data_IF_470986590464
#
_entry.id   IF_470986590464
#
_cell.length_a   1.000
_cell.length_b   1.000
_cell.length_c   1.000
_cell.angle_alpha   90.00
_cell.angle_beta   90.00
_cell.angle_gamma   90.00
#
_symmetry.space_group_name_H-M   'P 1'
#
loop_
_entity.id
_entity.type
_entity.pdbx_description
1 polymer ?
#
# COMPACT_ATOMS: atom_id res chain seq x y z
N UNK A 1 5.33 6.82 -53.68
CA UNK A 1 3.63 7.25 -53.03
C UNK A 1 2.78 6.20 -52.58
N UNK A 2 3.24 5.47 -51.65
CA UNK A 2 2.06 4.45 -51.90
C UNK A 2 1.05 4.33 -50.84
N UNK A 3 -0.62 4.51 -51.44
CA UNK A 3 -1.73 4.78 -51.44
C UNK A 3 -2.33 3.30 -50.61
N UNK A 4 -2.63 3.39 -49.10
CA UNK A 4 -3.04 2.71 -48.53
C UNK A 4 -4.46 1.55 -48.57
N UNK A 5 -4.40 0.79 -48.78
CA UNK A 5 -5.58 0.02 -48.86
C UNK A 5 -6.38 -0.47 -47.41
N UNK A 6 -7.73 0.44 -47.27
CA UNK A 6 -8.48 -0.09 -45.79
C UNK A 6 -9.42 -0.68 -46.73
N UNK A 7 -9.39 -2.11 -45.78
CA UNK A 7 -10.60 -3.39 -45.76
C UNK A 7 -11.09 -3.31 -44.93
N UNK A 8 -12.36 -2.01 -44.93
CA UNK A 8 -13.62 -2.09 -44.02
C UNK A 8 -14.25 -3.41 -44.03
N UNK A 9 -13.93 -4.72 -43.32
CA UNK A 9 -14.77 -5.31 -43.31
C UNK A 9 -16.35 -5.50 -42.35
N UNK A 10 -17.41 -5.17 -43.33
CA UNK A 10 -19.09 -5.26 -42.63
C UNK A 10 -19.01 -6.74 -42.85
N UNK A 11 -19.44 -7.13 -41.48
CA UNK A 11 -20.25 -8.07 -41.36
C UNK A 11 -21.27 -7.93 -40.55
N UNK A 12 -22.29 -7.92 -42.08
CA UNK A 12 -24.02 -8.27 -41.89
C UNK A 12 -24.15 -9.75 -41.58
N UNK A 13 -24.70 -10.17 -40.49
CA UNK A 13 -25.52 -11.38 -40.09
C UNK A 13 -26.75 -11.34 -40.25
N UNK A 14 -27.01 -11.22 -41.30
CA UNK A 14 -28.69 -11.77 -41.92
C UNK A 14 -29.46 -13.37 -41.48
N UNK A 15 -30.41 -13.01 -40.69
CA UNK A 15 -30.99 -13.59 -40.17
C UNK A 15 -30.84 -15.42 -40.79
N UNK A 16 -30.42 -16.29 -39.98
CA UNK A 16 -30.36 -18.03 -40.84
C UNK A 16 -31.04 -18.69 -39.42
N UNK A 17 -32.64 -18.80 -39.98
CA UNK A 17 -33.09 -19.96 -39.40
C UNK A 17 -32.95 -21.47 -39.99
N UNK A 18 -31.75 -22.17 -38.99
CA UNK A 18 -31.77 -23.38 -39.17
C UNK A 18 -32.67 -24.12 -38.04
N UNK A 19 -34.14 -24.40 -38.61
CA UNK A 19 -34.80 -25.46 -38.00
C UNK A 19 -34.11 -26.49 -38.17
N UNK A 20 -33.94 -27.48 -36.84
CA UNK A 20 -33.21 -28.58 -36.93
C UNK A 20 -34.62 -29.79 -36.69
N UNK A 21 -34.71 -30.06 -37.63
CA UNK A 21 -35.76 -31.28 -37.89
C UNK A 21 -35.79 -32.59 -37.05
N UNK A 22 -36.55 -32.80 -35.78
CA UNK A 22 -36.21 -33.68 -34.62
C UNK A 22 -37.00 -34.78 -35.82
N UNK A 23 -36.03 -35.93 -35.77
CA UNK A 23 -36.35 -37.29 -36.22
C UNK A 23 -36.81 -38.31 -34.95
N UNK A 24 -37.88 -38.44 -34.78
CA UNK A 24 -38.56 -39.11 -33.95
C UNK A 24 -37.78 -40.80 -34.47
N UNK A 25 -37.34 -41.68 -33.08
CA UNK A 25 -37.56 -42.72 -33.90
C UNK A 25 -36.99 -43.48 -32.28
N UNK A 26 -38.06 -44.47 -31.77
CA UNK A 26 -37.47 -45.86 -31.37
C UNK A 26 -37.46 -45.97 -29.79
N UNK A 27 -38.33 -46.00 -29.28
CA UNK A 27 -38.80 -46.65 -28.27
C UNK A 27 -37.84 -48.03 -28.07
N UNK A 28 -37.47 -48.35 -27.02
CA UNK A 28 -36.99 -50.23 -26.51
C UNK A 28 -36.75 -49.72 -25.23
N UNK A 29 -37.47 -50.30 -24.17
CA UNK A 29 -37.46 -50.40 -22.92
C UNK A 29 -36.34 -51.44 -22.49
N UNK A 30 -35.40 -51.04 -22.20
CA UNK A 30 -34.41 -51.77 -21.11
C UNK A 30 -34.69 -51.07 -19.69
N UNK A 31 -35.13 -51.82 -19.14
CA UNK A 31 -35.21 -51.86 -17.91
C UNK A 31 -34.05 -52.62 -16.96
N UNK A 32 -32.96 -51.31 -16.82
CA UNK A 32 -31.61 -51.48 -15.98
C UNK A 32 -31.99 -51.51 -14.71
N UNK A 33 -32.18 -52.68 -14.28
CA UNK A 33 -32.24 -53.37 -12.86
C UNK A 33 -30.47 -52.38 -12.32
N UNK A 34 -30.76 -51.79 -11.38
CA UNK A 34 -29.72 -50.97 -10.75
C UNK A 34 -29.36 -51.22 -9.41
N UNK A 35 -28.44 -52.53 -9.32
CA UNK A 35 -28.06 -53.51 -8.21
C UNK A 35 -27.62 -52.40 -7.47
N UNK A 36 -28.50 -52.42 -6.16
CA UNK A 36 -27.73 -51.10 -4.93
C UNK A 36 -27.63 -51.97 -3.94
N UNK A 37 -26.19 -51.81 -3.99
CA UNK A 37 -25.03 -52.88 -3.88
C UNK A 37 -24.63 -51.94 -2.97
N UNK A 38 -24.84 -52.05 -1.39
CA UNK A 38 -24.62 -51.59 -0.13
C UNK A 38 -23.29 -51.27 -0.28
N UNK A 39 -22.33 -50.50 -0.73
CA UNK A 39 -21.20 -49.93 -0.32
C UNK A 39 -20.87 -49.64 0.95
N UNK A 40 -20.33 -50.83 1.49
CA UNK A 40 -20.10 -50.43 3.33
C UNK A 40 -19.04 -49.43 3.31
N UNK A 41 -19.11 -48.49 3.95
CA UNK A 41 -18.89 -46.77 4.01
C UNK A 41 -17.29 -47.21 4.72
N UNK A 42 -16.24 -47.09 3.68
CA UNK A 42 -14.88 -47.14 4.17
C UNK A 42 -14.53 -46.40 5.56
N UNK A 43 -14.58 -47.13 6.71
CA UNK A 43 -14.47 -46.71 8.43
C UNK A 43 -13.28 -45.33 7.88
N UNK A 44 -13.80 -44.26 7.77
CA UNK A 44 -12.69 -42.61 7.48
C UNK A 44 -12.38 -42.74 9.03
N UNK A 45 -10.98 -43.62 8.87
CA UNK A 45 -9.91 -43.28 10.25
C UNK A 45 -9.72 -41.91 10.36
N UNK A 46 -10.30 -40.78 10.89
CA UNK A 46 -9.92 -40.08 11.90
C UNK A 46 -9.01 -39.20 11.66
N UNK A 47 -8.26 -39.01 10.84
CA UNK A 47 -7.19 -38.17 10.98
C UNK A 47 -6.56 -37.31 11.71
N UNK A 48 -5.63 -37.65 12.36
CA UNK A 48 -5.40 -36.84 13.94
C UNK A 48 -5.24 -35.45 13.76
N UNK A 49 -6.42 -34.40 13.84
CA UNK A 49 -6.10 -33.17 13.67
C UNK A 49 -4.58 -32.46 13.44
N UNK A 50 -3.73 -32.51 12.45
CA UNK A 50 -3.15 -31.94 12.35
C UNK A 50 -2.23 -30.79 12.58
N UNK A 51 -2.02 -30.36 13.89
CA UNK A 51 -1.53 -29.14 14.15
C UNK A 51 -1.59 -28.17 13.00
N UNK A 52 -2.31 -27.19 12.49
CA UNK A 52 -2.17 -26.80 11.18
C UNK A 52 -0.84 -25.16 12.19
N UNK A 53 0.03 -25.22 11.59
CA UNK A 53 1.26 -24.16 11.55
C UNK A 53 0.65 -23.54 10.55
N UNK A 54 -0.22 -21.99 10.86
CA UNK A 54 -0.55 -21.27 10.17
C UNK A 54 0.68 -21.17 9.19
N UNK A 55 -0.13 -21.36 7.62
CA UNK A 55 0.85 -21.50 6.42
C UNK A 55 0.89 -19.73 5.85
N UNK A 56 -0.06 -18.79 6.34
CA UNK A 56 0.11 -17.46 6.16
C UNK A 56 1.18 -16.09 6.40
N UNK A 57 1.74 -16.38 7.06
CA UNK A 57 2.96 -15.41 7.88
C UNK A 57 3.72 -16.05 5.84
N UNK A 58 4.30 -17.16 5.42
CA UNK A 58 4.92 -17.16 4.67
C UNK A 58 4.49 -17.00 3.38
N UNK A 59 3.09 -17.05 3.09
CA UNK A 59 2.81 -16.72 1.56
C UNK A 59 1.93 -15.37 1.80
N UNK A 60 1.73 -14.44 2.55
CA UNK A 60 1.43 -12.77 2.90
C UNK A 60 2.50 -11.82 2.58
N UNK A 61 2.26 -10.88 2.62
CA UNK A 61 3.36 -9.56 2.60
C UNK A 61 3.12 -9.02 1.31
N UNK A 62 4.57 -8.35 0.65
CA UNK A 62 5.02 -7.32 -0.06
C UNK A 62 5.98 -8.79 -1.54
N UNK A 63 5.12 -9.24 -1.81
CA UNK A 63 5.92 -10.17 -3.21
C UNK A 63 6.14 -9.57 -4.80
N UNK A 64 6.65 -10.90 -5.16
CA UNK A 64 7.02 -10.78 -6.63
C UNK A 64 6.82 -11.72 -7.07
N UNK A 65 5.99 -12.29 -8.02
CA UNK A 65 5.60 -13.57 -8.15
C UNK A 65 6.31 -14.10 -9.09
N UNK A 66 6.94 -14.77 -9.23
CA UNK A 66 8.31 -15.27 -10.38
C UNK A 66 7.61 -16.83 -10.89
N UNK A 67 7.28 -17.15 -11.77
CA UNK A 67 6.61 -18.58 -12.45
C UNK A 67 7.63 -19.73 -12.68
N UNK A 68 7.60 -20.74 -12.83
CA UNK A 68 8.06 -21.57 -13.62
C UNK A 68 8.98 -20.99 -14.98
N UNK A 69 8.65 -20.32 -15.44
CA UNK A 69 9.57 -20.03 -17.07
C UNK A 69 10.25 -18.89 -16.74
N UNK A 70 10.63 -18.66 -15.37
CA UNK A 70 11.67 -17.52 -14.70
C UNK A 70 10.91 -15.79 -15.01
N UNK A 71 9.90 -15.45 -14.96
CA UNK A 71 9.26 -14.21 -15.09
C UNK A 71 8.35 -13.81 -14.40
N UNK A 72 8.05 -12.59 -13.86
CA UNK A 72 7.47 -12.39 -13.00
C UNK A 72 6.01 -11.86 -13.20
N UNK A 73 4.74 -12.30 -12.50
CA UNK A 73 3.13 -11.98 -13.15
C UNK A 73 3.11 -10.50 -12.68
N UNK A 74 2.88 -10.19 -13.77
CA UNK A 74 2.34 -8.66 -14.17
C UNK A 74 0.53 -8.43 -14.35
N UNK A 75 0.12 -7.34 -14.01
CA UNK A 75 -1.04 -6.59 -14.54
C UNK A 75 -0.79 -5.99 -15.17
N UNK A 76 -1.62 -5.52 -16.28
CA UNK A 76 -1.76 -4.16 -17.07
C UNK A 76 -3.07 -3.67 -18.02
N UNK A 77 -3.44 -3.04 -18.71
CA UNK A 77 -4.45 -2.34 -19.16
C UNK A 77 -4.66 -0.71 -19.04
N UNK A 78 -5.91 -0.64 -20.14
CA UNK A 78 -6.14 0.59 -19.61
C UNK A 78 -7.51 0.77 -19.40
N UNK A 79 -8.38 1.42 -19.17
CA UNK A 79 -9.63 2.31 -18.64
C UNK A 79 -10.83 0.68 -18.69
N UNK A 80 -10.55 0.54 -19.81
CA UNK A 80 -11.86 -0.46 -20.12
C UNK A 80 -11.38 -2.13 -20.49
N UNK A 81 -10.36 -2.63 -20.35
CA UNK A 81 -9.86 -3.72 -20.19
C UNK A 81 -8.39 -3.85 -19.79
N UNK A 82 -8.69 -5.23 -18.72
CA UNK A 82 -7.51 -5.56 -17.73
C UNK A 82 -6.97 -6.91 -18.10
N UNK A 83 -5.96 -6.88 -18.15
CA UNK A 83 -5.15 -8.21 -18.60
C UNK A 83 -3.84 -8.71 -18.11
N UNK A 84 -3.56 -9.98 -17.87
CA UNK A 84 -2.67 -10.66 -16.67
C UNK A 84 -1.73 -11.24 -17.91
N UNK A 85 -0.17 -11.31 -17.21
CA UNK A 85 0.54 -11.37 -17.89
C UNK A 85 1.68 -11.76 -17.20
N UNK A 86 3.27 -12.21 -18.11
CA UNK A 86 4.77 -12.03 -17.11
C UNK A 86 5.17 -11.18 -17.43
N UNK A 87 6.08 -10.53 -16.93
CA UNK A 87 7.84 -9.43 -17.60
C UNK A 87 9.11 -10.24 -17.22
N UNK A 88 9.94 -10.12 -17.48
CA UNK A 88 11.12 -10.21 -17.48
C UNK A 88 12.08 -9.65 -15.75
N UNK A 89 11.06 -8.68 -15.38
CA UNK A 89 11.42 -8.47 -13.86
C UNK A 89 10.65 -8.28 -13.27
N UNK A 90 11.31 -7.91 -12.18
CA UNK A 90 10.38 -7.53 -10.51
C UNK A 90 9.95 -6.06 -11.32
N UNK A 91 9.46 -5.30 -11.95
CA UNK A 91 9.50 -3.64 -11.65
C UNK A 91 7.94 -3.38 -10.82
N UNK A 92 7.44 -2.47 -11.20
CA UNK A 92 6.62 -1.56 -10.24
C UNK A 92 5.06 -2.46 -10.55
N UNK A 93 4.47 -2.53 -11.73
CA UNK A 93 3.55 -3.63 -11.87
C UNK A 93 3.70 -4.75 -12.27
N UNK A 94 4.46 -5.69 -11.57
CA UNK A 94 4.86 -6.78 -10.87
C UNK A 94 5.04 -7.64 -9.54
N UNK A 95 4.76 -6.36 -9.17
CA UNK A 95 4.85 -5.92 -7.30
C UNK A 95 3.26 -6.47 -7.11
N UNK A 96 3.23 -7.22 -5.85
CA UNK A 96 1.81 -7.51 -5.29
C UNK A 96 1.74 -7.81 -4.18
N UNK A 97 0.78 -6.81 -3.27
CA UNK A 97 0.63 -7.09 -1.87
C UNK A 97 -0.54 -8.61 -1.86
N UNK A 98 0.00 -9.65 -1.03
CA UNK A 98 -0.83 -10.71 -0.78
C UNK A 98 -1.48 -10.74 0.44
N UNK A 99 -2.69 -10.42 0.88
CA UNK A 99 -3.36 -10.53 1.92
C UNK A 99 -4.58 -11.64 2.16
N UNK A 100 -4.02 -11.85 3.44
CA UNK A 100 -4.96 -13.06 4.04
C UNK A 100 -6.70 -12.58 4.31
N UNK A 101 -7.44 -13.62 3.69
CA UNK A 101 -8.80 -13.30 4.15
C UNK A 101 -9.47 -15.37 4.36
N UNK A 102 -9.73 -15.60 5.26
CA UNK A 102 -10.19 -16.64 6.10
C UNK A 102 -9.87 -17.83 5.46
N UNK A 103 -8.42 -17.98 5.75
CA UNK A 103 -7.65 -19.04 4.74
C UNK A 103 -7.47 -19.14 3.61
N UNK A 104 -7.78 -18.19 2.57
CA UNK A 104 -7.72 -17.90 1.12
C UNK A 104 -6.78 -16.27 1.39
N UNK A 105 -6.39 -16.15 0.03
CA UNK A 105 -5.69 -14.79 -0.37
C UNK A 105 -5.71 -14.32 -1.46
N UNK A 106 -6.34 -12.82 -1.60
CA UNK A 106 -6.44 -11.75 -2.07
C UNK A 106 -4.85 -11.23 -2.82
N UNK A 107 -4.69 -11.22 -4.25
CA UNK A 107 -3.31 -10.32 -4.83
C UNK A 107 -3.61 -9.18 -5.42
N UNK A 108 -3.05 -8.23 -4.81
CA UNK A 108 -3.34 -7.15 -5.17
C UNK A 108 -2.47 -6.62 -5.68
N UNK A 109 -2.54 -6.05 -7.11
CA UNK A 109 -1.44 -5.56 -7.56
C UNK A 109 -0.77 -3.89 -7.41
N UNK A 110 0.04 -3.69 -7.85
CA UNK A 110 1.05 -2.53 -7.28
C UNK A 110 0.44 -1.13 -8.24
N UNK A 111 0.54 -1.70 -9.51
CA UNK A 111 0.50 -0.41 -10.59
C UNK A 111 -0.93 0.42 -10.05
N UNK A 112 -2.21 -0.48 -10.18
CA UNK A 112 -3.19 0.03 -10.58
C UNK A 112 -4.25 -0.45 -9.22
N UNK A 113 -3.76 -0.79 -8.27
CA UNK A 113 -4.28 -1.38 -6.82
C UNK A 113 -5.23 -2.56 -7.29
N UNK A 114 -5.94 -3.12 -8.17
CA UNK A 114 -6.49 -3.89 -8.61
C UNK A 114 -6.27 -5.11 -8.39
N UNK A 115 -7.10 -6.27 -8.13
CA UNK A 115 -6.83 -7.99 -7.54
C UNK A 115 -7.33 -8.65 -8.67
N UNK A 116 -6.61 -9.84 -8.60
CA UNK A 116 -6.19 -10.98 -9.90
C UNK A 116 -7.67 -11.56 -9.34
N UNK A 117 -8.36 -11.79 -10.73
CA UNK A 117 -9.42 -12.64 -10.69
C UNK A 117 -9.83 -13.57 -11.68
N UNK A 118 -9.93 -14.83 -11.34
CA UNK A 118 -10.49 -16.19 -12.00
C UNK A 118 -11.61 -15.66 -12.55
N UNK A 119 -11.35 -16.05 -13.85
CA UNK A 119 -13.06 -16.48 -14.31
C UNK A 119 -13.18 -17.63 -14.88
N UNK A 120 -14.76 -17.40 -15.16
CA UNK A 120 -14.96 -19.00 -15.55
C UNK A 120 -14.75 -19.69 -16.82
N UNK A 121 -14.19 -18.61 -17.81
CA UNK A 121 -14.09 -18.95 -18.86
C UNK A 121 -12.57 -19.35 -19.06
N UNK A 122 -12.49 -19.76 -18.09
CA UNK A 122 -10.14 -20.20 -17.89
C UNK A 122 -9.42 -19.45 -17.89
N UNK A 123 -9.86 -17.75 -18.11
CA UNK A 123 -8.89 -16.64 -18.30
C UNK A 123 -8.65 -16.03 -16.56
N UNK A 124 -7.68 -15.07 -16.78
CA UNK A 124 -7.95 -14.08 -15.48
C UNK A 124 -7.62 -12.96 -16.02
N UNK A 125 -7.67 -11.50 -15.32
CA UNK A 125 -7.93 -10.41 -15.59
C UNK A 125 -8.09 -9.73 -13.70
N UNK A 126 -8.22 -8.48 -13.73
CA UNK A 126 -7.97 -7.47 -12.64
C UNK A 126 -9.63 -7.11 -12.53
N UNK A 127 -9.67 -7.07 -11.26
CA UNK A 127 -10.83 -6.18 -10.55
C UNK A 127 -10.99 -5.69 -9.29
N UNK A 128 -11.56 -4.43 -8.97
CA UNK A 128 -11.66 -3.26 -8.11
C UNK A 128 -11.92 -3.92 -6.53
N UNK A 129 -12.69 -5.26 -6.23
CA UNK A 129 -13.22 -5.30 -5.33
C UNK A 129 -12.38 -6.82 -4.90
N UNK A 130 -12.15 -6.86 -3.81
CA UNK A 130 -12.20 -8.82 -3.39
C UNK A 130 -14.01 -9.05 -3.25
N UNK A 131 -14.01 -10.23 -4.10
CA UNK A 131 -15.39 -10.79 -3.84
C UNK A 131 -14.55 -11.99 -4.11
N UNK A 132 -15.60 -13.73 -4.28
CA UNK A 132 -15.14 -14.96 -3.79
C UNK A 132 -14.38 -15.27 -5.23
N UNK A 133 -14.32 -14.90 -6.65
CA UNK A 133 -13.61 -14.96 -7.59
C UNK A 133 -12.26 -14.45 -7.31
N UNK A 134 -11.65 -13.60 -6.75
CA UNK A 134 -10.58 -13.12 -6.42
C UNK A 134 -9.58 -13.21 -5.43
N UNK A 135 -10.38 -14.67 -4.13
CA UNK A 135 -9.59 -15.21 -3.35
C UNK A 135 -8.84 -16.57 -4.15
N UNK A 136 -7.67 -16.58 -3.50
CA UNK A 136 -7.28 -17.75 -3.86
C UNK A 136 -6.50 -18.66 -2.82
N UNK A 137 -7.00 -20.23 -3.26
CA UNK A 137 -6.17 -21.01 -1.80
C UNK A 137 -4.98 -21.39 -2.26
N UNK A 138 -4.21 -20.58 -1.52
CA UNK A 138 -2.78 -20.87 -1.52
C UNK A 138 -2.06 -22.69 -1.30
N UNK A 139 -1.30 -23.20 -2.15
CA UNK A 139 -0.80 -24.91 -1.85
C UNK A 139 0.78 -24.53 -2.23
N UNK A 140 1.11 -24.82 -0.67
CA UNK A 140 2.94 -24.73 -0.42
C UNK A 140 3.03 -26.01 -1.46
N UNK A 141 4.25 -26.14 -2.12
CA UNK A 141 4.91 -27.33 -2.82
C UNK A 141 5.91 -27.81 -1.61
N UNK A 142 6.60 -29.24 -2.13
CA UNK A 142 7.73 -29.48 -1.17
C UNK A 142 8.89 -28.49 -1.50
N UNK A 143 8.82 -28.18 -2.78
CA UNK A 143 10.29 -27.20 -3.31
C UNK A 143 10.08 -26.06 -2.96
N UNK A 144 9.73 -25.62 -1.62
CA UNK A 144 9.51 -23.70 -1.30
C UNK A 144 8.53 -23.08 -2.64
N UNK A 145 8.05 -23.61 -3.43
CA UNK A 145 7.06 -23.10 -4.83
C UNK A 145 6.03 -23.10 -4.36
N UNK A 146 4.81 -22.03 -4.81
CA UNK A 146 3.37 -21.94 -4.26
C UNK A 146 2.54 -22.52 -6.01
N UNK A 147 1.30 -22.90 -5.50
CA UNK A 147 0.37 -22.73 -6.09
C UNK A 147 -1.11 -22.20 -5.78
N UNK A 148 -1.65 -21.18 -6.81
CA UNK A 148 -2.73 -20.79 -6.46
C UNK A 148 -4.06 -21.48 -7.17
N UNK A 149 -5.04 -21.79 -6.43
CA UNK A 149 -6.24 -22.39 -6.76
C UNK A 149 -7.38 -21.47 -6.67
N UNK A 150 -7.75 -21.25 -7.66
CA UNK A 150 -8.95 -20.43 -7.64
C UNK A 150 -10.27 -20.68 -7.11
N UNK A 151 -11.36 -20.00 -7.36
CA UNK A 151 -12.82 -20.11 -6.65
C UNK A 151 -13.56 -21.56 -7.55
N UNK A 152 -13.18 -21.44 -8.56
CA UNK A 152 -13.43 -22.76 -9.55
C UNK A 152 -12.67 -24.22 -9.69
N UNK A 153 -11.70 -24.03 -8.72
CA UNK A 153 -10.96 -25.19 -8.30
C UNK A 153 -10.02 -25.19 -9.29
N UNK A 154 -9.49 -24.25 -10.21
CA UNK A 154 -8.65 -24.69 -11.18
C UNK A 154 -7.33 -23.56 -10.80
N UNK A 155 -5.96 -23.74 -11.32
CA UNK A 155 -5.10 -23.30 -11.14
C UNK A 155 -4.01 -22.59 -12.04
N UNK A 156 -3.75 -21.03 -11.45
CA UNK A 156 -2.64 -20.51 -12.09
C UNK A 156 -2.11 -21.18 -12.38
N UNK A 157 -1.83 -20.78 -14.24
CA UNK A 157 -0.91 -21.10 -14.73
C UNK A 157 0.16 -19.95 -16.03
N UNK A 158 1.28 -20.52 -15.80
CA UNK A 158 1.73 -19.14 -16.87
C UNK A 158 2.37 -19.92 -17.91
N UNK A 159 2.28 -19.54 -18.92
CA UNK A 159 2.79 -20.19 -20.47
C UNK A 159 4.19 -19.51 -20.68
N UNK A 160 4.72 -20.36 -21.53
CA UNK A 160 6.16 -20.00 -21.86
C UNK A 160 5.99 -18.63 -22.59
N UNK A 161 5.26 -18.26 -23.41
CA UNK A 161 4.83 -16.87 -23.97
C UNK A 161 4.90 -15.69 -23.14
N UNK A 162 4.47 -16.40 -21.90
CA UNK A 162 4.33 -15.35 -20.66
C UNK A 162 2.59 -14.93 -20.46
N UNK A 163 1.70 -15.26 -21.48
CA UNK A 163 0.85 -15.63 -20.75
C UNK A 163 0.03 -16.25 -20.16
N UNK A 164 -0.87 -15.67 -19.07
CA UNK A 164 -1.94 -16.24 -18.11
C UNK A 164 -3.07 -17.08 -17.95
N UNK A 165 -3.04 -18.14 -18.14
CA UNK A 165 -4.33 -18.84 -17.86
C UNK A 165 -4.74 -19.60 -16.53
N UNK A 166 -5.76 -20.28 -16.83
CA UNK A 166 -6.19 -21.32 -15.78
C UNK A 166 -6.01 -22.14 -15.97
N UNK A 167 -5.94 -23.72 -15.34
CA UNK A 167 -5.46 -24.92 -15.74
C UNK A 167 -6.14 -26.04 -14.95
N UNK A 168 -6.87 -27.10 -15.04
CA UNK A 168 -8.21 -28.10 -14.54
C UNK A 168 -6.75 -28.98 -13.48
N UNK A 169 -5.07 -29.51 -13.97
CA UNK A 169 -4.39 -30.02 -13.55
C UNK A 169 -3.24 -29.12 -13.09
N UNK A 170 -2.72 -29.20 -12.11
CA UNK A 170 -1.44 -28.63 -11.58
C UNK A 170 -0.44 -29.66 -11.59
N UNK A 171 0.59 -28.78 -13.06
CA UNK A 171 1.45 -29.37 -12.98
C UNK A 171 2.81 -28.50 -12.79
N UNK A 172 3.88 -28.23 -13.51
CA UNK A 172 5.15 -27.39 -12.85
C UNK A 172 4.69 -25.92 -13.23
N UNK A 173 4.12 -25.61 -14.47
CA UNK A 173 3.76 -24.34 -15.11
C UNK A 173 2.57 -23.42 -14.18
N UNK A 174 1.88 -24.22 -12.94
CA UNK A 174 1.21 -23.57 -12.03
C UNK A 174 1.94 -23.44 -10.56
N UNK A 175 3.40 -23.49 -10.80
CA UNK A 175 4.23 -23.26 -9.38
C UNK A 175 5.10 -21.77 -9.60
N UNK A 176 5.03 -21.30 -8.89
CA UNK A 176 5.63 -20.06 -8.61
C UNK A 176 6.63 -19.34 -7.30
N UNK A 177 7.84 -18.83 -7.57
CA UNK A 177 8.69 -18.40 -6.56
C UNK A 177 8.08 -17.30 -5.95
N UNK A 178 8.09 -16.97 -4.30
CA UNK A 178 7.36 -15.74 -3.92
C UNK A 178 9.10 -15.11 -3.48
N UNK A 179 9.01 -13.83 -4.08
CA UNK A 179 10.14 -13.07 -4.25
C UNK A 179 9.86 -12.01 -3.18
N UNK A 180 10.46 -11.43 -1.97
CA UNK A 180 10.10 -10.42 -1.43
C UNK A 180 10.56 -9.45 -2.03
N UNK A 181 9.96 -8.17 -2.19
CA UNK A 181 10.58 -6.57 -2.58
C UNK A 181 10.26 -6.25 -1.62
N UNK A 182 11.38 -5.92 -0.63
CA UNK A 182 12.10 -5.20 0.43
C UNK A 182 11.57 -3.79 0.38
N UNK A 183 9.89 -3.33 0.50
CA UNK A 183 10.16 -1.90 0.85
C UNK A 183 11.61 -1.67 1.56
N UNK A 184 12.45 -1.09 1.17
CA UNK A 184 13.67 -0.80 1.88
C UNK A 184 12.78 -0.24 3.07
N UNK A 185 12.41 -0.20 4.40
CA UNK A 185 11.31 0.05 5.33
C UNK A 185 12.52 1.16 5.64
N UNK A 186 12.06 2.28 5.62
CA UNK A 186 13.12 3.65 6.31
C UNK A 186 12.63 3.29 7.92
N UNK A 187 12.22 2.41 8.35
CA UNK A 187 12.13 1.66 10.03
C UNK A 187 14.29 1.72 9.67
N UNK A 188 15.13 1.52 9.05
CA UNK A 188 16.41 1.43 9.13
C UNK A 188 17.08 3.25 9.39
N UNK A 189 16.25 3.94 8.75
CA UNK A 189 16.64 5.21 8.54
C UNK A 189 15.77 6.29 9.89
N UNK A 190 14.85 5.88 10.17
CA UNK A 190 14.47 6.43 11.54
C UNK A 190 15.18 6.45 12.74
N UNK A 191 15.79 5.28 13.02
CA UNK A 191 16.50 4.44 14.11
C UNK A 191 17.69 5.60 14.32
N UNK A 192 17.98 6.50 13.37
CA UNK A 192 19.30 7.01 12.91
C UNK A 192 19.08 8.65 13.43
N UNK A 193 18.05 9.07 12.75
CA UNK A 193 17.25 10.56 12.65
C UNK A 193 16.38 10.57 14.01
N UNK A 194 15.45 9.76 14.49
CA UNK A 194 14.99 9.88 15.84
C UNK A 194 15.93 9.80 17.30
N UNK A 195 17.38 9.41 17.11
CA UNK A 195 18.68 9.62 17.34
C UNK A 195 19.26 11.24 17.05
N UNK A 196 19.20 11.66 15.94
CA UNK A 196 19.61 12.93 16.18
C UNK A 196 18.58 14.16 16.19
N UNK A 197 16.94 13.89 16.65
CA UNK A 197 16.12 15.10 16.95
C UNK A 197 16.24 15.00 18.39
N UNK A 198 16.97 13.56 19.22
CA UNK A 198 17.15 14.50 20.71
C UNK A 198 18.74 15.03 20.62
N UNK A 199 18.95 15.45 19.75
CA UNK A 199 20.26 16.60 20.21
C UNK A 199 20.14 17.95 19.27
N UNK A 200 18.93 17.70 18.41
CA UNK A 200 18.63 19.23 17.48
C UNK A 200 17.67 19.92 18.68
N UNK A 201 17.14 19.10 19.38
CA UNK A 201 16.35 20.19 21.00
C UNK A 201 16.65 20.44 21.85
N UNK A 202 17.89 20.03 22.19
CA UNK A 202 19.26 21.06 23.06
C UNK A 202 19.41 21.99 22.74
N UNK A 203 20.05 21.82 20.93
CA UNK A 203 20.66 23.32 20.55
C UNK A 203 19.48 24.53 20.16
N UNK A 204 18.24 24.08 20.61
CA UNK A 204 16.74 25.24 20.02
C UNK A 204 16.90 25.55 21.26
N UNK A 205 16.61 25.30 22.45
CA UNK A 205 16.24 25.33 24.09
C UNK A 205 17.52 26.03 24.33
N UNK A 206 18.92 25.69 23.84
CA UNK A 206 20.26 26.59 24.03
C UNK A 206 19.70 28.12 23.65
N UNK A 207 19.39 28.07 22.53
CA UNK A 207 19.76 29.05 22.14
C UNK A 207 18.21 30.72 22.33
N UNK A 208 17.28 29.65 22.46
CA UNK A 208 16.26 30.72 22.87
C UNK A 208 16.80 31.03 24.70
N UNK A 209 17.05 30.20 25.20
CA UNK A 209 17.34 30.57 26.93
C UNK A 209 18.32 31.73 26.43
N UNK A 210 19.61 31.41 25.79
CA UNK A 210 20.51 32.75 25.44
C UNK A 210 19.66 34.19 25.32
N UNK A 211 19.14 33.99 24.27
CA UNK A 211 18.14 35.70 23.81
C UNK A 211 17.40 35.65 24.80
N UNK A 212 16.58 35.45 25.44
CA UNK A 212 15.64 35.02 26.44
C UNK A 212 16.87 36.08 27.96
N UNK A 213 18.27 35.43 28.24
CA UNK A 213 18.89 35.64 29.40
C UNK A 213 19.20 37.21 28.61
N UNK A 214 20.02 37.53 27.28
CA UNK A 214 20.35 38.79 27.53
C UNK A 214 19.51 39.53 27.28
N UNK A 215 18.11 39.68 26.32
CA UNK A 215 16.79 40.25 27.07
C UNK A 215 16.79 40.97 28.41
N UNK A 216 17.06 39.96 28.86
CA UNK A 216 16.85 40.37 30.87
C UNK A 216 17.43 40.95 31.18
N UNK A 217 19.19 40.42 30.87
CA UNK A 217 20.32 41.75 30.91
C UNK A 217 19.98 42.82 30.72
N UNK A 218 19.84 43.17 29.37
CA UNK A 218 19.29 44.12 28.82
C UNK A 218 18.54 45.44 29.54
N UNK A 219 17.04 44.31 29.83
CA UNK A 219 16.20 44.81 31.22
C UNK A 219 16.64 45.44 32.05
N UNK A 220 17.35 44.79 32.94
CA UNK A 220 18.15 44.83 34.06
C UNK A 220 19.10 46.05 33.99
N UNK A 221 20.06 46.38 32.80
CA UNK A 221 20.85 47.48 32.25
C UNK A 221 20.17 48.72 32.54
N UNK A 222 19.09 48.54 31.22
CA UNK A 222 18.36 49.59 31.25
C UNK A 222 17.54 50.62 32.38
N UNK A 223 17.00 49.34 33.19
CA UNK A 223 16.35 49.81 34.56
C UNK A 223 17.14 50.41 35.59
N UNK A 224 18.26 49.82 35.42
CA UNK A 224 19.60 50.60 36.25
C UNK A 224 20.21 51.87 35.59
N UNK A 225 19.99 52.25 34.45
CA UNK A 225 20.49 53.34 33.86
C UNK A 225 19.07 54.32 34.22
N UNK A 226 18.15 54.13 33.99
CA UNK A 226 16.74 54.88 34.43
C UNK A 226 16.93 55.06 35.92
N UNK A 227 16.98 54.25 36.90
CA UNK A 227 17.06 54.54 37.70
C UNK A 227 18.29 55.40 38.63
N UNK A 228 19.62 55.29 37.93
CA UNK A 228 20.58 56.19 38.40
C UNK A 228 20.41 57.62 37.70
N UNK A 229 20.00 57.49 36.79
CA UNK A 229 19.47 59.12 35.62
C UNK A 229 18.63 59.76 36.58
N UNK A 230 17.44 59.09 37.03
CA UNK A 230 16.38 59.50 37.97
C UNK A 230 16.90 59.89 39.38
N UNK A 231 17.80 59.56 39.81
CA UNK A 231 18.79 60.06 41.20
C UNK A 231 19.77 61.08 41.01
N UNK A 232 20.30 60.95 39.73
CA UNK A 232 20.96 62.40 39.55
C UNK A 232 20.15 63.70 39.29
N UNK A 233 18.81 63.73 38.79
CA UNK A 233 18.05 64.41 38.35
C UNK A 233 17.31 65.24 40.10
N UNK A 234 17.28 64.23 40.78
CA UNK A 234 17.08 64.50 42.41
C UNK A 234 18.30 65.67 42.83
N UNK A 235 18.93 65.38 42.73
CA UNK A 235 20.24 66.22 43.08
C UNK A 235 20.54 67.66 42.67
N UNK A 236 20.18 67.96 41.24
CA UNK A 236 20.05 69.24 40.76
C UNK A 236 18.92 69.76 41.13
N UNK A 237 17.44 69.61 41.45
CA UNK A 237 16.48 70.12 41.73
C UNK A 237 16.27 70.45 43.43
N UNK A 238 17.18 70.40 44.06
CA UNK A 238 17.70 70.41 45.20
C UNK A 238 19.09 71.68 45.78
N UNK A 239 19.75 72.02 44.59
CA UNK A 239 21.01 73.06 44.17
C UNK A 239 19.97 74.02 43.84
N UNK A 240 19.28 74.04 42.92
CA UNK A 240 18.60 75.19 42.27
C UNK A 240 17.57 76.12 43.31
N UNK A 241 16.93 75.45 44.27
CA UNK A 241 16.01 75.55 45.27
C UNK A 241 16.98 76.48 47.05
N UNK A 242 18.50 76.01 46.87
CA UNK A 242 19.69 76.52 47.80
C UNK A 242 19.72 78.34 47.13
N UNK A 243 19.92 78.19 45.79
CA UNK A 243 20.19 79.42 45.28
C UNK A 243 18.96 80.52 45.10
N UNK A 244 17.76 80.40 45.26
CA UNK A 244 17.23 80.91 44.84
C UNK A 244 16.10 82.05 46.52
N UNK A 245 16.91 81.10 47.48
CA UNK A 245 16.72 81.07 48.95
C UNK A 245 17.57 82.89 49.42
N UNK A 246 18.74 83.02 48.86
CA UNK A 246 19.71 84.10 48.89
C UNK A 246 19.22 85.22 48.13
N UNK A 247 18.30 85.42 47.21
CA UNK A 247 18.29 86.54 46.39
C UNK A 247 16.98 87.88 46.71
N UNK A 248 16.71 86.88 48.42
CA UNK A 248 15.11 87.89 48.47
C UNK A 248 15.71 88.59 49.85
N UNK A 249 16.76 88.93 49.71
CA UNK A 249 17.27 90.39 50.73
C UNK A 249 18.15 91.93 50.00
N UNK A 250 17.04 92.58 49.58
CA UNK A 250 17.31 94.10 48.95
C UNK A 250 16.57 93.93 47.98
N UNK A 251 16.20 95.42 47.75
CA UNK A 251 15.26 96.06 48.57
C UNK A 251 14.14 96.50 47.78
N UNK A 252 13.53 97.43 48.94
CA UNK A 252 12.18 98.15 48.71
C UNK A 252 12.81 100.10 49.23
N UNK A 253 12.56 101.24 48.56
CA UNK A 253 12.84 102.11 48.85
C UNK A 253 12.99 102.68 47.02
N UNK A 254 11.54 103.40 46.46
CA UNK A 254 10.72 104.30 47.34
C UNK A 254 11.55 105.32 47.13
N UNK A 255 10.35 106.62 46.18
CA UNK A 255 10.77 108.13 46.68
C UNK A 255 10.50 108.65 44.94
N UNK A 256 9.63 109.12 44.02
CA UNK A 256 8.81 110.35 44.35
C UNK A 256 9.33 111.45 44.14
#
# INVERSE_FOLDING_TARGET
MNTIFNVIIYSLVLDGIIATAISENGASDGIIQTNHDNQKQPNMTVENPQSYTPLFPEVTGYRCLKSYHKRFLRGWGNETDWHVGTAPQCGKCEKWTIKEHDGKVSLKESCTGKYLRANLERYVDLADKVQSHELWEPVKNGDSTWKFKSFYGTWLRSQPHGRISLNTVAQGFESFTLESWAVLSRTAVDKSESAREAKTDCAVYVMVAVLFFSHLLNCVLIGAIICACRNVRKVSSNEEKQAASDFRVKGTGRDQ
#
